data_IF_539594452897
#
_entry.id   IF_539594452897
#
_cell.length_a   1.000
_cell.length_b   1.000
_cell.length_c   1.000
_cell.angle_alpha   90.00
_cell.angle_beta   90.00
_cell.angle_gamma   90.00
#
_symmetry.space_group_name_H-M   'P 1'
#
loop_
_entity.id
_entity.type
_entity.pdbx_description
1 polymer ?
#
# COMPACT_ATOMS: atom_id res chain seq x y z
N UNK A 1 -44.03 -22.23 -23.17
CA UNK A 1 -42.77 -22.08 -23.81
C UNK A 1 -42.21 -21.30 -22.75
N UNK A 2 -41.05 -22.37 -22.24
CA UNK A 2 -40.36 -21.77 -20.89
C UNK A 2 -39.20 -21.16 -21.79
N UNK A 3 -38.46 -20.07 -21.76
CA UNK A 3 -37.23 -19.80 -21.80
C UNK A 3 -36.06 -20.14 -21.25
N UNK A 4 -35.49 -21.48 -21.30
CA UNK A 4 -34.30 -21.25 -20.77
C UNK A 4 -33.30 -20.16 -20.85
N UNK A 5 -33.01 -19.66 -19.49
CA UNK A 5 -31.53 -18.51 -19.96
C UNK A 5 -30.71 -19.17 -19.80
N UNK A 6 -29.85 -19.59 -20.97
CA UNK A 6 -28.28 -20.39 -20.89
C UNK A 6 -27.77 -19.58 -19.76
N UNK A 7 -27.35 -20.45 -18.88
CA UNK A 7 -26.12 -19.78 -17.69
C UNK A 7 -24.86 -19.74 -18.84
N UNK A 8 -24.77 -18.56 -18.68
CA UNK A 8 -22.91 -18.03 -19.85
C UNK A 8 -22.10 -18.49 -18.50
N UNK A 9 -21.36 -19.46 -19.39
CA UNK A 9 -19.84 -19.89 -18.81
C UNK A 9 -19.51 -18.76 -17.87
N UNK A 10 -19.02 -18.60 -17.05
CA UNK A 10 -18.12 -17.16 -16.12
C UNK A 10 -16.44 -17.60 -16.87
N UNK A 11 -15.90 -16.78 -17.71
CA UNK A 11 -14.76 -16.99 -18.70
C UNK A 11 -13.81 -17.35 -17.33
N UNK A 12 -13.05 -17.87 -17.40
CA UNK A 12 -11.80 -18.54 -16.44
C UNK A 12 -11.28 -17.08 -16.25
N UNK A 13 -10.92 -17.17 -15.21
CA UNK A 13 -10.39 -15.77 -14.13
C UNK A 13 -8.42 -15.27 -15.22
N UNK A 14 -8.78 -14.33 -15.07
CA UNK A 14 -7.40 -13.97 -16.20
C UNK A 14 -6.26 -14.25 -15.69
N UNK A 15 -5.53 -14.50 -16.24
CA UNK A 15 -3.70 -14.98 -15.44
C UNK A 15 -3.30 -13.53 -15.06
N UNK A 16 -3.10 -13.89 -13.99
CA UNK A 16 -2.92 -12.59 -12.92
C UNK A 16 -1.71 -12.84 -12.33
N UNK A 17 -0.38 -12.32 -12.56
CA UNK A 17 0.68 -12.58 -11.65
C UNK A 17 1.04 -11.58 -10.57
N UNK A 18 1.59 -11.77 -9.61
CA UNK A 18 2.58 -10.85 -8.37
C UNK A 18 3.55 -11.15 -8.00
N UNK A 19 4.46 -9.69 -8.15
CA UNK A 19 5.98 -9.79 -7.57
C UNK A 19 5.76 -8.61 -6.62
N UNK A 20 6.66 -8.99 -5.67
CA UNK A 20 7.24 -8.21 -4.65
C UNK A 20 8.44 -7.26 -4.82
N UNK A 21 8.52 -6.31 -4.48
CA UNK A 21 9.58 -5.48 -5.00
C UNK A 21 9.78 -4.88 -3.41
N UNK A 22 11.45 -4.61 -3.00
CA UNK A 22 11.97 -4.56 -2.38
C UNK A 22 12.18 -3.02 -2.11
N UNK A 23 11.94 -1.74 -1.60
CA UNK A 23 11.99 -0.60 -2.13
C UNK A 23 12.82 0.12 -1.07
N UNK A 24 13.26 -0.17 -0.25
CA UNK A 24 14.17 0.22 1.18
C UNK A 24 13.67 -0.84 2.37
N UNK A 25 14.42 0.15 3.65
CA UNK A 25 13.85 -0.19 4.87
C UNK A 25 13.96 1.11 5.60
N UNK A 26 13.24 1.11 6.38
CA UNK A 26 12.83 1.76 7.84
C UNK A 26 13.95 1.59 8.57
N UNK A 27 14.49 2.64 9.52
CA UNK A 27 14.60 2.28 10.79
C UNK A 27 14.14 3.13 11.95
N UNK A 28 13.03 2.52 13.12
CA UNK A 28 12.06 3.37 13.87
C UNK A 28 12.36 2.54 15.45
N UNK A 29 11.38 3.37 16.08
CA UNK A 29 11.04 2.98 17.37
C UNK A 29 9.70 1.66 17.09
N UNK A 30 10.16 0.57 17.98
CA UNK A 30 8.79 -0.51 17.73
C UNK A 30 7.60 0.12 17.94
N UNK A 31 7.73 1.11 19.34
CA UNK A 31 6.58 1.68 19.60
C UNK A 31 5.35 2.47 18.59
N UNK A 32 5.92 2.71 17.11
CA UNK A 32 5.56 3.06 16.35
C UNK A 32 4.70 2.04 15.43
N UNK A 33 5.33 0.67 15.74
CA UNK A 33 4.76 -0.71 14.98
C UNK A 33 3.70 -1.49 16.13
N UNK A 34 4.18 -1.36 16.83
CA UNK A 34 2.95 -2.09 18.27
C UNK A 34 2.92 -0.90 19.52
N UNK A 35 1.63 -0.43 19.79
CA UNK A 35 1.28 0.42 20.73
C UNK A 35 1.89 -0.09 21.97
N UNK A 36 2.43 0.69 22.73
CA UNK A 36 2.69 0.74 24.26
C UNK A 36 3.80 -0.79 24.84
N UNK A 37 4.35 -1.71 23.44
CA UNK A 37 5.06 -2.87 23.73
C UNK A 37 6.48 -2.16 22.78
N UNK A 38 7.69 -2.61 23.87
CA UNK A 38 9.20 -2.18 23.28
C UNK A 38 8.98 -1.11 22.94
N UNK A 39 9.01 -0.17 23.64
CA UNK A 39 8.99 1.27 23.60
C UNK A 39 10.06 1.70 23.42
N UNK A 40 10.88 2.45 22.35
CA UNK A 40 12.60 2.88 23.21
C UNK A 40 13.39 1.59 22.41
N UNK A 41 12.55 0.43 21.60
CA UNK A 41 13.55 -0.33 20.87
C UNK A 41 13.62 0.02 19.30
N UNK A 42 15.08 0.14 18.83
CA UNK A 42 15.22 0.25 17.93
C UNK A 42 14.89 -0.61 17.05
N UNK A 43 13.96 -0.93 15.04
CA UNK A 43 14.49 -1.89 14.55
C UNK A 43 13.81 -1.29 13.50
N UNK A 44 14.45 -2.41 12.15
CA UNK A 44 14.63 -2.20 10.74
C UNK A 44 13.40 -2.60 10.07
N UNK A 45 12.36 -2.27 9.73
CA UNK A 45 11.23 -2.34 8.83
C UNK A 45 11.76 -2.77 7.19
N UNK A 46 11.12 -3.56 6.80
CA UNK A 46 10.82 -3.66 5.24
C UNK A 46 9.90 -2.59 4.56
N UNK A 47 10.53 -2.15 3.70
CA UNK A 47 9.38 -1.39 2.65
C UNK A 47 8.86 -2.05 1.24
N UNK A 48 7.80 -2.80 1.24
CA UNK A 48 7.81 -3.63 0.08
C UNK A 48 6.86 -2.46 -0.86
N UNK A 49 6.59 -2.69 -2.38
CA UNK A 49 5.75 -2.16 -3.32
C UNK A 49 5.54 -3.81 -4.30
N UNK A 50 4.65 -3.58 -4.73
CA UNK A 50 3.68 -4.58 -5.49
C UNK A 50 3.72 -4.28 -7.38
N UNK A 51 4.32 -5.08 -8.11
CA UNK A 51 3.78 -5.23 -9.08
C UNK A 51 2.91 -6.38 -9.61
N UNK A 52 1.50 -6.22 -9.92
CA UNK A 52 0.60 -7.03 -10.66
C UNK A 52 0.55 -6.62 -12.11
N UNK A 53 1.07 -7.61 -12.66
CA UNK A 53 0.46 -8.07 -14.24
C UNK A 53 -0.82 -8.74 -14.45
N UNK A 54 -1.72 -7.30 -15.13
CA UNK A 54 -2.78 -7.82 -15.62
C UNK A 54 -3.04 -7.36 -16.77
N UNK A 55 -4.22 -8.69 -17.86
CA UNK A 55 -3.98 -8.27 -18.99
C UNK A 55 -4.92 -6.99 -19.39
N UNK A 56 -5.20 -6.40 -18.85
CA UNK A 56 -5.56 -5.19 -19.16
C UNK A 56 -4.97 -3.83 -18.45
N UNK A 57 -3.73 -4.35 -18.06
CA UNK A 57 -2.78 -3.05 -17.67
C UNK A 57 -1.22 -3.54 -16.48
N UNK A 58 -0.53 -2.96 -16.70
CA UNK A 58 0.40 -3.15 -14.98
C UNK A 58 -0.06 -2.19 -13.89
N UNK A 59 -0.29 -2.95 -13.16
CA UNK A 59 -0.65 -2.35 -11.85
C UNK A 59 0.34 -2.20 -10.49
N UNK A 60 0.75 -1.33 -10.30
CA UNK A 60 2.12 -0.99 -8.90
C UNK A 60 0.92 -0.62 -7.60
N UNK A 61 0.84 -1.38 -6.80
CA UNK A 61 0.79 -1.60 -5.32
C UNK A 61 1.80 -0.43 -4.25
N UNK A 62 1.78 0.86 -3.89
CA UNK A 62 2.65 1.26 -3.69
C UNK A 62 3.68 1.77 -4.39
N UNK A 63 4.56 3.06 -3.46
CA UNK A 63 6.30 3.56 -4.78
C UNK A 63 6.75 3.52 -4.02
N UNK A 64 6.68 3.43 -2.55
CA UNK A 64 7.88 3.26 -1.86
C UNK A 64 8.18 5.16 -0.83
N UNK A 65 9.53 5.23 -0.72
CA UNK A 65 10.07 6.10 0.26
C UNK A 65 10.46 6.90 -1.29
N UNK A 66 10.54 8.61 -1.04
CA UNK A 66 10.86 9.25 -1.81
C UNK A 66 12.10 8.94 -2.48
N UNK A 67 12.73 8.97 -3.78
CA UNK A 67 14.09 8.85 -4.33
C UNK A 67 15.18 9.58 -3.81
N UNK A 68 14.88 11.45 -3.15
CA UNK A 68 15.75 11.81 -2.75
C UNK A 68 15.95 11.33 -1.33
N UNK A 69 15.58 10.61 -1.18
CA UNK A 69 15.71 9.93 1.07
C UNK A 69 16.90 8.96 0.38
N UNK A 70 17.36 8.11 -0.74
CA UNK A 70 18.61 7.69 -1.05
C UNK A 70 19.95 8.05 -0.64
N UNK A 71 20.61 6.73 -0.25
CA UNK A 71 22.10 6.74 -0.37
C UNK A 71 22.18 8.08 1.02
N UNK A 72 21.24 8.09 2.27
CA UNK A 72 21.91 8.48 3.74
C UNK A 72 21.03 9.84 3.17
N UNK A 73 20.72 10.62 2.29
CA UNK A 73 20.07 11.87 2.07
C UNK A 73 18.70 12.06 2.70
N UNK A 74 18.29 11.10 3.38
CA UNK A 74 17.10 11.39 4.36
C UNK A 74 16.55 12.97 5.16
N UNK A 75 17.71 12.98 6.34
CA UNK A 75 17.64 14.46 6.46
C UNK A 75 17.58 15.79 5.72
N UNK A 76 18.30 15.67 4.35
CA UNK A 76 18.05 16.63 3.45
C UNK A 76 16.68 16.33 3.03
N UNK A 77 16.07 16.07 2.79
CA UNK A 77 15.06 15.65 2.10
C UNK A 77 13.55 15.41 3.00
N UNK A 78 13.16 14.72 4.04
CA UNK A 78 12.51 14.90 4.85
C UNK A 78 12.50 15.75 6.41
N UNK A 79 14.06 16.14 6.48
CA UNK A 79 14.05 17.43 7.49
C UNK A 79 14.68 16.25 9.03
N UNK A 80 15.63 16.82 9.59
CA UNK A 80 16.14 16.26 11.27
C UNK A 80 15.35 15.35 11.63
N UNK A 81 13.92 16.03 12.02
CA UNK A 81 13.10 15.34 13.33
C UNK A 81 12.76 14.23 12.37
N UNK A 82 12.25 14.36 11.23
CA UNK A 82 10.99 13.26 10.96
C UNK A 82 12.36 12.25 10.46
N UNK A 83 13.34 12.44 10.14
CA UNK A 83 14.42 11.11 9.72
C UNK A 83 15.05 11.24 10.66
N UNK A 84 15.10 11.74 11.71
CA UNK A 84 15.59 11.09 13.53
C UNK A 84 14.43 9.86 13.78
N UNK A 85 12.70 10.18 13.49
CA UNK A 85 12.05 9.30 14.22
C UNK A 85 11.78 7.90 13.15
N UNK A 86 12.09 8.09 12.09
CA UNK A 86 11.92 6.98 10.59
C UNK A 86 13.05 7.23 9.75
N UNK A 87 13.98 6.63 9.78
CA UNK A 87 15.64 6.78 9.11
C UNK A 87 15.33 5.87 8.02
N UNK A 88 15.51 6.51 6.76
CA UNK A 88 15.32 6.20 5.34
C UNK A 88 16.22 5.23 5.59
N UNK A 89 16.49 3.86 5.18
CA UNK A 89 17.96 2.88 4.99
C UNK A 89 17.30 2.54 3.38
N UNK A 90 17.91 3.36 2.58
CA UNK A 90 17.25 2.95 0.80
C UNK A 90 18.69 3.09 0.04
N UNK A 91 19.30 2.12 -1.04
CA UNK A 91 20.53 3.00 -1.88
C UNK A 91 19.19 3.25 -3.00
N UNK A 92 20.13 3.61 -3.94
CA UNK A 92 19.84 4.09 -5.40
C UNK A 92 18.64 3.39 -5.69
N UNK A 93 19.22 1.64 -5.70
CA UNK A 93 19.19 0.64 -6.68
C UNK A 93 17.47 0.12 -6.19
N UNK A 94 17.53 0.95 -4.93
CA UNK A 94 16.09 -0.12 -3.95
C UNK A 94 15.11 1.08 -4.19
N UNK A 95 15.42 2.21 -5.01
CA UNK A 95 14.34 3.03 -4.93
C UNK A 95 13.41 2.50 -6.93
N UNK A 96 12.41 2.73 -6.57
CA UNK A 96 10.80 2.24 -7.54
C UNK A 96 11.23 1.81 -8.88
N UNK A 97 11.92 3.15 -9.47
CA UNK A 97 12.38 3.16 -10.83
C UNK A 97 13.42 1.71 -11.15
N UNK A 98 14.13 1.87 -9.99
CA UNK A 98 15.25 0.83 -10.21
C UNK A 98 14.79 -0.52 -10.13
N UNK A 99 14.19 -0.69 -9.24
CA UNK A 99 13.43 -2.01 -8.74
C UNK A 99 12.05 -2.59 -10.11
N UNK A 100 11.21 -1.75 -10.55
CA UNK A 100 10.58 -1.81 -11.61
C UNK A 100 11.64 -2.47 -13.28
N UNK A 101 12.76 -1.82 -13.16
CA UNK A 101 13.51 -2.14 -14.13
C UNK A 101 14.72 -3.75 -14.20
N UNK A 102 14.30 -3.45 -12.88
CA UNK A 102 14.94 -4.98 -12.44
C UNK A 102 14.33 -6.35 -12.66
N UNK A 103 12.76 -5.90 -12.08
CA UNK A 103 11.76 -6.69 -12.98
C UNK A 103 11.31 -6.56 -14.23
N UNK A 104 11.89 -6.00 -14.95
CA UNK A 104 11.71 -5.98 -16.33
C UNK A 104 10.60 -4.64 -16.69
N UNK A 105 10.36 -4.08 -16.12
CA UNK A 105 9.25 -2.94 -16.81
C UNK A 105 9.57 -1.49 -16.41
N UNK A 106 9.64 -1.10 -17.85
CA UNK A 106 9.19 0.58 -17.27
C UNK A 106 8.70 1.19 -16.23
N UNK A 107 8.76 2.61 -16.03
CA UNK A 107 7.61 3.56 -15.09
C UNK A 107 6.67 3.73 -15.85
N UNK A 108 6.98 3.82 -17.69
CA UNK A 108 6.07 3.96 -18.20
C UNK A 108 5.02 3.15 -18.78
N UNK A 109 5.66 2.25 -18.50
CA UNK A 109 4.53 0.46 -18.51
C UNK A 109 3.53 -0.08 -17.38
N UNK A 110 3.80 1.16 -16.08
CA UNK A 110 2.40 1.10 -15.35
C UNK A 110 1.46 2.12 -15.88
N UNK A 111 0.43 1.30 -15.91
CA UNK A 111 -0.61 2.26 -16.17
C UNK A 111 -1.67 2.30 -15.39
N UNK A 112 -1.75 1.92 -13.99
CA UNK A 112 -2.70 1.65 -12.94
C UNK A 112 -1.51 2.28 -11.35
N UNK A 113 -1.50 2.92 -10.68
CA UNK A 113 -0.77 3.02 -9.53
C UNK A 113 -1.72 3.37 -8.33
N UNK A 114 -2.41 2.06 -7.21
CA UNK A 114 -3.50 2.00 -6.41
C UNK A 114 -2.01 2.54 -5.27
N UNK A 115 -2.67 2.93 -4.57
CA UNK A 115 -2.16 3.68 -3.06
C UNK A 115 -2.87 3.11 -2.35
N UNK A 116 -1.99 2.52 -1.17
CA UNK A 116 -2.85 1.78 0.35
C UNK A 116 -3.09 3.44 1.20
N UNK A 117 -2.12 4.27 0.94
CA UNK A 117 -2.22 5.43 1.43
C UNK A 117 -1.16 6.26 1.56
N UNK A 118 -1.41 7.54 2.00
CA UNK A 118 -0.16 8.64 1.59
C UNK A 118 1.10 9.09 2.10
N UNK A 119 1.60 8.11 3.22
CA UNK A 119 2.76 7.92 3.88
C UNK A 119 3.51 8.13 3.30
N UNK A 120 4.76 8.53 3.92
CA UNK A 120 6.13 8.92 3.34
C UNK A 120 7.19 7.47 2.27
N UNK A 121 6.41 6.46 2.96
CA UNK A 121 7.03 5.69 2.61
C UNK A 121 6.27 4.47 1.14
N UNK A 122 4.85 4.83 0.96
CA UNK A 122 3.93 4.29 0.05
C UNK A 122 3.66 5.40 -1.42
N UNK A 123 3.79 6.56 -0.95
CA UNK A 123 3.33 7.54 -1.80
C UNK A 123 4.94 8.40 -2.33
N UNK A 124 5.91 8.03 -1.88
CA UNK A 124 7.03 8.83 -1.63
C UNK A 124 7.09 9.32 -3.66
N UNK A 125 7.38 8.36 -3.95
CA UNK A 125 7.47 8.52 -5.81
C UNK A 125 6.27 8.46 -6.34
N UNK A 126 5.10 9.10 -6.37
CA UNK A 126 3.92 9.46 -7.14
C UNK A 126 4.13 10.11 -8.17
N UNK A 127 5.40 10.97 -8.40
CA UNK A 127 5.84 11.85 -9.37
C UNK A 127 6.47 11.25 -10.30
N UNK A 128 6.94 9.80 -10.40
CA UNK A 128 7.56 8.99 -11.48
C UNK A 128 6.42 8.89 -12.68
N UNK A 129 5.01 8.61 -12.23
CA UNK A 129 4.08 7.96 -12.65
C UNK A 129 2.98 9.31 -13.37
N UNK A 130 3.30 10.46 -14.13
CA UNK A 130 2.23 11.17 -14.75
C UNK A 130 1.41 10.76 -15.65
N UNK A 131 1.77 9.68 -16.02
CA UNK A 131 0.81 9.40 -17.12
C UNK A 131 -0.14 7.76 -16.76
N UNK A 132 0.07 7.73 -15.45
CA UNK A 132 -0.92 6.64 -14.97
C UNK A 132 -2.14 6.73 -14.28
N UNK A 133 -3.19 6.44 -14.13
CA UNK A 133 -4.20 6.66 -13.42
C UNK A 133 -4.08 5.67 -11.76
N UNK A 134 -4.19 7.09 -10.71
CA UNK A 134 -4.13 7.04 -9.85
C UNK A 134 -5.61 6.64 -8.69
N UNK A 135 -5.00 5.36 -8.32
CA UNK A 135 -6.33 4.18 -7.30
C UNK A 135 -6.15 4.58 -5.95
N UNK A 136 -7.29 5.75 -5.42
CA UNK A 136 -6.85 5.96 -4.03
C UNK A 136 -8.35 6.16 -3.37
N UNK A 137 -8.59 6.17 -2.12
CA UNK A 137 -9.65 6.24 -1.26
C UNK A 137 -9.83 7.81 -1.50
N UNK A 138 -11.06 8.49 -1.75
CA UNK A 138 -11.66 10.22 -1.58
C UNK A 138 -10.90 10.36 -0.45
N UNK A 139 -11.47 9.56 0.97
CA UNK A 139 -10.98 10.15 2.36
C UNK A 139 -9.34 10.20 2.25
N UNK A 140 -8.66 9.11 1.85
CA UNK A 140 -6.97 9.42 1.80
C UNK A 140 -6.53 10.73 0.98
N UNK A 141 -7.45 11.15 -0.03
CA UNK A 141 -7.18 11.99 -0.85
C UNK A 141 -7.48 13.16 0.11
N UNK A 142 -7.99 13.43 0.84
CA UNK A 142 -8.51 14.51 1.37
C UNK A 142 -7.52 14.68 2.70
N UNK A 143 -7.36 13.50 3.27
CA UNK A 143 -6.59 13.57 4.28
C UNK A 143 -4.75 14.24 4.40
N UNK A 144 -4.36 13.88 3.05
CA UNK A 144 -2.85 13.79 2.35
C UNK A 144 -2.83 15.24 1.77
N UNK A 145 -4.05 15.81 1.52
CA UNK A 145 -4.14 17.49 1.38
C UNK A 145 -4.24 18.16 2.28
N UNK A 146 -4.44 17.83 3.26
CA UNK A 146 -5.51 18.27 4.30
C UNK A 146 -5.64 17.67 5.60
N UNK A 147 -4.10 17.07 6.39
CA UNK A 147 -3.86 16.59 7.50
C UNK A 147 -4.21 16.74 8.73
N UNK A 148 -4.81 15.73 9.29
CA UNK A 148 -5.09 16.15 10.92
C UNK A 148 -3.65 16.43 11.34
N UNK A 149 -3.55 17.30 12.50
CA UNK A 149 -2.37 18.01 13.43
C UNK A 149 -1.44 16.60 13.79
N UNK A 150 -2.46 15.51 14.23
CA UNK A 150 -1.25 14.72 14.55
C UNK A 150 -0.28 13.46 13.87
N UNK A 151 -1.27 13.66 12.64
CA UNK A 151 -0.99 13.01 11.43
C UNK A 151 -0.13 13.38 10.27
N UNK A 152 -0.11 14.86 11.01
CA UNK A 152 0.41 15.46 9.95
C UNK A 152 2.29 15.19 8.74
N UNK A 153 2.99 14.72 9.84
CA UNK A 153 4.57 14.53 9.92
C UNK A 153 4.26 13.22 8.92
N UNK A 154 3.27 12.28 8.82
CA UNK A 154 3.73 11.13 8.08
C UNK A 154 3.68 11.96 6.44
N UNK A 155 2.96 12.55 6.41
CA UNK A 155 2.26 13.18 4.79
C UNK A 155 3.23 14.17 4.46
N UNK A 156 4.20 13.79 3.73
CA UNK A 156 5.50 14.57 3.04
C UNK A 156 4.92 15.33 2.09
N UNK A 157 4.04 16.78 1.86
CA UNK A 157 3.69 17.11 0.96
C UNK A 157 4.53 17.30 -0.17
N UNK A 158 5.63 17.76 0.01
CA UNK A 158 6.72 17.52 -1.41
C UNK A 158 6.95 16.14 -2.66
N UNK A 159 6.35 15.17 -1.74
CA UNK A 159 5.95 14.11 -2.54
C UNK A 159 5.44 14.48 -3.39
N UNK A 160 4.13 15.02 -2.91
CA UNK A 160 2.69 15.08 -4.28
C UNK A 160 2.28 16.44 -4.28
N UNK A 161 2.88 17.84 -3.69
CA UNK A 161 2.33 18.91 -3.80
C UNK A 161 2.21 19.33 -5.65
N UNK A 162 2.80 18.70 -6.99
CA UNK A 162 2.30 19.34 -7.73
C UNK A 162 1.24 18.01 -8.66
N UNK A 163 0.96 17.11 -7.73
CA UNK A 163 0.24 15.77 -8.69
C UNK A 163 -1.76 16.53 -9.04
N UNK A 164 -1.70 17.64 -8.51
CA UNK A 164 -3.26 17.84 -8.24
C UNK A 164 -4.20 17.54 -9.73
N UNK A 165 -3.28 17.56 -10.44
CA UNK A 165 -3.91 17.54 -12.02
C UNK A 165 -3.44 15.99 -12.82
N UNK A 166 -3.19 14.81 -11.78
CA UNK A 166 -3.36 13.88 -12.18
C UNK A 166 -4.58 12.55 -12.24
N UNK A 167 -4.41 11.76 -12.90
CA UNK A 167 -5.69 11.29 -13.02
C UNK A 167 -5.68 10.24 -12.29
N UNK A 168 -6.70 11.23 -10.92
CA UNK A 168 -7.02 10.34 -9.97
C UNK A 168 -8.65 9.58 -10.00
N UNK A 169 -8.56 8.18 -9.81
CA UNK A 169 -9.66 7.50 -9.63
C UNK A 169 -9.90 7.54 -8.15
N UNK A 170 -11.04 8.26 -8.13
CA UNK A 170 -11.33 8.63 -5.94
C UNK A 170 -12.66 7.57 -5.89
N UNK A 171 -11.95 6.27 -5.38
CA UNK A 171 -12.97 5.07 -4.75
C UNK A 171 -13.60 5.65 -3.15
N UNK A 172 -14.59 5.07 -3.18
CA UNK A 172 -15.14 5.06 -1.14
C UNK A 172 -15.65 3.65 -1.09
N UNK A 173 -15.21 3.16 0.10
CA UNK A 173 -15.45 1.69 0.30
C UNK A 173 -14.86 0.92 -0.84
N UNK A 174 -15.13 -0.63 -0.70
CA UNK A 174 -14.56 -1.80 -1.77
C UNK A 174 -14.52 -1.42 -3.32
N UNK A 175 -13.64 -1.43 -4.18
CA UNK A 175 -13.82 -1.39 -5.47
C UNK A 175 -12.82 -2.35 -5.83
N UNK A 176 -13.00 -2.83 -7.29
CA UNK A 176 -13.16 -4.13 -8.13
C UNK A 176 -12.36 -3.49 -9.18
N UNK A 177 -11.09 -3.21 -9.18
CA UNK A 177 -10.21 -2.16 -10.53
C UNK A 177 -10.97 -2.76 -11.90
N UNK A 178 -11.15 -3.93 -12.04
CA UNK A 178 -11.28 -4.33 -13.30
C UNK A 178 -13.01 -5.01 -13.58
N UNK A 179 -13.13 -5.60 -12.36
CA UNK A 179 -15.01 -5.84 -12.41
C UNK A 179 -14.90 -7.22 -12.73
N UNK A 180 -13.56 -7.97 -12.59
CA UNK A 180 -13.55 -9.51 -12.73
C UNK A 180 -13.00 -10.50 -10.99
N UNK A 181 -13.16 -9.23 -10.44
CA UNK A 181 -12.61 -10.17 -9.47
C UNK A 181 -11.36 -10.46 -8.99
N UNK A 182 -10.15 -10.13 -9.97
CA UNK A 182 -8.73 -10.30 -9.78
C UNK A 182 -8.21 -9.22 -8.62
N UNK A 183 -8.32 -8.01 -8.86
CA UNK A 183 -7.99 -6.91 -7.92
C UNK A 183 -9.00 -6.13 -7.24
N UNK A 184 -8.69 -6.51 -5.76
CA UNK A 184 -9.67 -5.72 -5.04
C UNK A 184 -9.14 -4.80 -4.29
N UNK A 185 -9.78 -3.48 -4.25
CA UNK A 185 -9.38 -2.62 -3.02
C UNK A 185 -10.38 -3.08 -2.02
N UNK A 186 -9.80 -2.93 -0.61
CA UNK A 186 -10.45 -3.42 0.40
C UNK A 186 -10.72 -1.92 1.28
N UNK A 187 -11.69 -1.21 1.85
CA UNK A 187 -11.68 -0.29 2.43
C UNK A 187 -11.51 -1.18 4.24
N UNK A 188 -10.01 -0.41 4.65
CA UNK A 188 -9.54 -0.59 5.96
C UNK A 188 -9.06 0.12 6.67
N UNK A 189 -9.87 1.14 6.55
CA UNK A 189 -9.50 2.72 7.16
C UNK A 189 -9.39 2.28 9.01
N UNK A 190 -8.10 3.04 9.15
CA UNK A 190 -8.02 3.74 10.64
C UNK A 190 -6.58 3.42 11.10
N UNK A 191 -5.42 3.10 9.95
CA UNK A 191 -4.15 3.92 10.32
C UNK A 191 -3.88 5.45 9.64
N UNK A 192 -4.98 5.04 8.05
CA UNK A 192 -5.40 6.56 8.25
C UNK A 192 -6.53 6.74 7.62
N UNK A 193 -6.90 7.97 7.20
CA UNK A 193 -8.71 8.11 7.01
C UNK A 193 -9.12 7.31 5.67
N UNK A 194 -8.59 7.08 5.05
CA UNK A 194 -8.51 6.81 3.78
C UNK A 194 -8.10 5.23 3.30
N UNK A 195 -7.18 4.44 4.26
CA UNK A 195 -6.29 3.37 4.23
C UNK A 195 -7.26 2.11 3.30
N UNK A 196 -6.23 1.68 2.57
CA UNK A 196 -6.58 0.30 1.62
C UNK A 196 -6.04 -0.57 1.50
N UNK A 197 -6.34 -1.92 1.73
CA UNK A 197 -5.95 -3.23 1.54
C UNK A 197 -6.16 -3.44 -0.12
N UNK A 198 -5.35 -4.55 -0.31
CA UNK A 198 -5.61 -5.16 -1.65
C UNK A 198 -5.41 -6.34 -1.68
N UNK A 199 -6.76 -6.97 -2.45
CA UNK A 199 -6.85 -8.63 -2.53
C UNK A 199 -6.17 -8.69 -4.35
N UNK A 200 -5.85 -10.11 -4.27
CA UNK A 200 -5.15 -10.41 -5.31
C UNK A 200 -5.66 -11.55 -5.30
N UNK A 201 -6.35 -12.41 -6.58
CA UNK A 201 -6.91 -13.18 -7.40
C UNK A 201 -5.61 -13.85 -8.31
N UNK A 202 -5.14 -14.82 -7.72
CA UNK A 202 -4.17 -15.48 -8.41
C UNK A 202 -4.56 -17.06 -9.05
N UNK A 203 -3.79 -17.54 -9.79
CA UNK A 203 -4.66 -19.31 -10.59
C UNK A 203 -4.18 -19.91 -9.99
N UNK A 204 -2.87 -19.97 -9.63
CA UNK A 204 -1.85 -20.97 -8.61
C UNK A 204 -2.16 -21.37 -7.10
N UNK A 205 -2.07 -20.12 -6.66
CA UNK A 205 -1.61 -19.66 -5.39
C UNK A 205 -3.12 -19.17 -4.35
N UNK A 206 -4.39 -19.26 -4.92
CA UNK A 206 -5.38 -18.39 -4.55
C UNK A 206 -5.29 -17.23 -4.37
N UNK A 207 -6.48 -16.85 -2.91
CA UNK A 207 -6.40 -15.38 -2.71
C UNK A 207 -5.20 -14.71 -2.26
N UNK A 208 -4.74 -13.28 -2.41
CA UNK A 208 -3.29 -12.91 -1.82
C UNK A 208 -3.63 -11.71 -0.85
N UNK A 209 -3.97 -11.38 0.32
CA UNK A 209 -4.11 -9.98 0.96
C UNK A 209 -3.18 -8.97 0.86
N UNK A 210 -2.92 -8.06 0.50
CA UNK A 210 -1.66 -7.59 0.90
C UNK A 210 -2.11 -6.14 1.98
N UNK A 211 -2.05 -6.28 2.96
CA UNK A 211 -2.14 -5.60 3.79
C UNK A 211 -1.84 -4.61 4.28
N UNK A 212 -0.94 -3.95 3.75
CA UNK A 212 -0.30 -2.33 4.28
C UNK A 212 -0.06 -2.29 4.99
N UNK A 213 -0.57 -0.82 5.49
CA UNK A 213 -0.67 -0.55 7.24
C UNK A 213 -1.79 -1.07 8.22
N UNK A 214 -3.04 -1.61 7.35
CA UNK A 214 -3.77 -2.08 8.39
C UNK A 214 -2.85 -3.15 9.03
N UNK A 215 -2.15 -3.73 8.80
CA UNK A 215 -1.46 -5.22 9.70
C UNK A 215 0.12 -4.87 9.39
N UNK A 216 0.97 -4.42 10.30
CA UNK A 216 2.36 -4.48 10.34
C UNK A 216 3.02 -5.77 10.48
N UNK A 217 3.55 -6.43 12.34
CA UNK A 217 4.18 -7.40 12.49
C UNK A 217 2.48 -8.54 12.65
N UNK A 218 3.41 -9.11 12.53
CA UNK A 218 2.07 -10.61 13.08
C UNK A 218 1.80 -10.20 14.56
N UNK A 219 2.65 -9.60 15.24
CA UNK A 219 1.92 -8.96 16.39
C UNK A 219 0.39 -8.67 16.62
N UNK A 220 0.64 -7.50 15.44
CA UNK A 220 -0.91 -7.07 15.29
C UNK A 220 -2.24 -8.26 14.87
N UNK A 221 -1.89 -9.07 14.36
CA UNK A 221 -2.64 -10.00 13.96
C UNK A 221 -3.05 -10.89 15.19
N UNK A 222 -2.35 -10.90 15.88
CA UNK A 222 -2.14 -11.53 17.65
C UNK A 222 -3.03 -10.64 18.08
N UNK A 223 -3.92 -9.16 18.11
CA UNK A 223 -4.28 -8.79 18.35
C UNK A 223 -3.36 -7.41 19.27
N UNK A 224 -2.14 -6.99 18.92
CA UNK A 224 -1.60 -6.23 19.94
C UNK A 224 -1.87 -5.02 18.99
N UNK A 225 -2.01 -3.77 19.96
CA UNK A 225 -2.59 -2.60 19.15
C UNK A 225 -1.78 -2.29 18.24
N UNK A 226 -1.95 -1.59 17.21
CA UNK A 226 -1.14 -0.96 15.71
C UNK A 226 -0.68 0.33 16.35
N UNK A 227 0.43 1.17 16.43
CA UNK A 227 1.68 1.84 17.34
C UNK A 227 0.85 3.42 16.31
N UNK A 228 0.96 3.12 14.75
CA UNK A 228 0.31 4.71 14.43
C UNK A 228 -1.20 4.51 13.75
N UNK A 229 -2.10 5.12 14.24
CA UNK A 229 -3.37 4.92 13.69
C UNK A 229 -4.07 6.02 13.75
N UNK A 230 -4.88 6.61 12.68
CA UNK A 230 -5.97 7.38 13.18
C UNK A 230 -6.98 7.49 13.62
N UNK A 231 -7.85 5.83 13.36
CA UNK A 231 -8.71 5.64 14.85
C UNK A 231 -8.14 4.18 15.26
N UNK A 232 -7.65 3.84 16.36
CA UNK A 232 -7.51 2.76 16.77
C UNK A 232 -8.62 1.50 16.51
N UNK A 233 -10.24 2.21 16.95
CA UNK A 233 -11.16 0.97 16.69
C UNK A 233 -10.93 0.75 15.24
N UNK A 234 -11.29 1.39 14.05
CA UNK A 234 -11.27 1.34 12.75
C UNK A 234 -10.08 0.50 12.65
N UNK A 235 -8.97 0.68 13.15
CA UNK A 235 -7.54 -0.01 12.66
C UNK A 235 -8.22 -1.79 13.17
N UNK A 236 -8.33 -1.98 14.26
CA UNK A 236 -8.87 -3.25 14.82
C UNK A 236 -10.03 -4.10 14.03
N UNK A 237 -10.90 -2.85 13.60
CA UNK A 237 -11.62 -3.52 12.44
C UNK A 237 -11.59 -4.00 11.57
N UNK A 238 -10.53 -3.19 10.90
CA UNK A 238 -9.71 -3.70 10.10
C UNK A 238 -8.79 -4.68 10.06
N UNK A 239 -8.34 -5.14 10.96
CA UNK A 239 -7.66 -6.11 11.07
C UNK A 239 -8.46 -7.70 11.46
N UNK A 240 -9.66 -7.67 11.65
CA UNK A 240 -10.39 -8.29 12.12
C UNK A 240 -11.20 -8.81 10.88
N UNK A 241 -11.54 -7.72 9.45
CA UNK A 241 -12.18 -7.97 8.49
C UNK A 241 -11.17 -8.56 7.36
N UNK A 242 -9.61 -8.07 7.57
CA UNK A 242 -8.92 -9.15 6.67
C UNK A 242 -8.47 -10.58 6.87
N UNK A 243 -8.68 -10.68 8.66
CA UNK A 243 -8.84 -12.13 8.79
C UNK A 243 -9.74 -12.77 8.34
N UNK A 244 -11.19 -12.20 8.47
CA UNK A 244 -12.50 -12.97 8.05
C UNK A 244 -12.13 -13.32 6.55
N UNK A 245 -11.63 -12.14 6.13
CA UNK A 245 -11.94 -12.32 4.18
C UNK A 245 -10.64 -13.73 3.84
N UNK A 246 -9.43 -13.63 4.86
CA UNK A 246 -8.70 -14.49 4.37
C UNK A 246 -8.80 -15.54 4.46
N UNK A 247 -9.81 -15.97 5.66
CA UNK A 247 -10.05 -17.61 6.29
C UNK A 247 -11.46 -18.02 5.45
N UNK A 248 -12.04 -16.97 4.91
CA UNK A 248 -13.36 -16.75 4.01
C UNK A 248 -12.81 -17.80 2.62
N UNK A 249 -11.99 -17.36 2.53
CA UNK A 249 -11.27 -17.57 1.19
C UNK A 249 -10.07 -18.46 1.12
N UNK A 250 -10.12 -18.66 2.20
CA UNK A 250 -8.37 -20.16 2.10
C UNK A 250 -7.45 -19.67 1.61
N UNK A 251 -7.11 -17.53 1.40
CA UNK A 251 -6.37 -17.10 1.48
C UNK A 251 -4.80 -16.71 2.77
N UNK A 252 -3.93 -16.42 1.79
CA UNK A 252 -2.72 -15.55 2.39
C UNK A 252 -2.82 -14.24 2.72
N UNK A 253 -2.49 -13.74 3.71
CA UNK A 253 -2.11 -12.49 4.69
C UNK A 253 -0.54 -11.91 4.59
N UNK A 254 -0.23 -10.98 3.59
CA UNK A 254 1.07 -10.36 3.73
C UNK A 254 0.84 -8.91 4.20
N UNK A 255 2.03 -9.45 5.26
CA UNK A 255 1.97 -8.30 6.52
C UNK A 255 2.97 -6.82 5.13
N UNK A 256 2.95 -5.67 5.82
CA UNK A 256 4.03 -4.94 4.39
C UNK A 256 5.15 -4.66 5.52
N UNK A 257 5.14 -4.21 7.03
CA UNK A 257 6.31 -4.54 7.79
C UNK A 257 7.00 -5.30 8.51
N UNK A 258 6.62 -6.71 8.16
CA UNK A 258 7.07 -7.82 8.89
C UNK A 258 8.73 -8.16 8.14
N UNK A 259 9.66 -8.26 9.02
CA UNK A 259 10.79 -8.93 9.21
C UNK A 259 11.13 -10.26 8.39
#
# INVERSE_FOLDING_TARGET
MAMMAGAQAADAPPDVKLMQLSVGKIELDKGFMTAMVDVGTKIKIPVPAYVIQHPRGLVLFDTGMNQATADGNCANYWGQGLCGAFNSIQGRDEVIDRQLKAAGFDVSDVKYVVYSHFHLDHAGNIKMFPKAKHVVQKAELRAAWWPEKFQRAAYVMKDFDTTRDYDFIQVEGDFDLFGDGTIVLLDTKGHTQGHQSLQVKLKNTGTVLLAADALYPAETEAGVIPGITWNTAASMQAIDRLKQIRDARQGQLWYSHDA
#
